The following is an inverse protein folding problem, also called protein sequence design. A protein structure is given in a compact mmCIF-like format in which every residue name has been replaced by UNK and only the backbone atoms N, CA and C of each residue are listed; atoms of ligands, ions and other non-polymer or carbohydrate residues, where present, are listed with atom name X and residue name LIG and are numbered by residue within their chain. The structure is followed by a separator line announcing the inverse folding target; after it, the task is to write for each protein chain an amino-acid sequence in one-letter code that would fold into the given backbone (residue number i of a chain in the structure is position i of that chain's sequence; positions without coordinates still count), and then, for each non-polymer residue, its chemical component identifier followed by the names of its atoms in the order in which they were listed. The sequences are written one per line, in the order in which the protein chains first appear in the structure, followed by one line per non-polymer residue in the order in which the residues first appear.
data_IF_574322971983
#
_entry.id   IF_574322971983
#
_cell.length_a   1.000
_cell.length_b   1.000
_cell.length_c   1.000
_cell.angle_alpha   90.00
_cell.angle_beta   90.00
_cell.angle_gamma   90.00
#
_symmetry.space_group_name_H-M   'P 1'
#
loop_
_entity.id
_entity.type
_entity.pdbx_description
1 polymer ?
#
# COMPACT_ATOMS: atom_id res chain seq x y z
N UNK A 1 18.78 -48.23 2.47
CA UNK A 1 18.68 -47.02 2.01
C UNK A 1 18.03 -45.97 2.27
N UNK A 2 18.91 -45.40 2.31
CA UNK A 2 18.78 -43.46 2.62
C UNK A 2 17.91 -42.98 1.58
N UNK A 3 17.07 -42.15 2.66
CA UNK A 3 16.02 -41.60 1.82
C UNK A 3 16.21 -40.33 1.96
N UNK A 4 17.15 -39.62 0.93
CA UNK A 4 17.11 -38.29 1.30
C UNK A 4 16.39 -36.94 0.99
N UNK A 5 16.13 -36.36 2.07
CA UNK A 5 14.56 -35.76 2.11
C UNK A 5 15.35 -34.14 1.61
N UNK A 6 15.05 -33.66 0.39
CA UNK A 6 15.38 -32.81 -0.24
C UNK A 6 14.50 -31.52 0.17
N UNK A 7 14.86 -30.80 1.51
CA UNK A 7 14.13 -30.13 1.98
C UNK A 7 14.33 -29.31 0.90
N UNK A 8 13.37 -28.77 -0.14
CA UNK A 8 13.46 -27.65 -1.11
C UNK A 8 12.77 -26.30 0.27
N UNK A 9 13.79 -25.49 0.19
CA UNK A 9 14.34 -23.77 1.07
C UNK A 9 13.13 -23.16 -0.43
N UNK A 10 11.94 -22.93 -0.23
CA UNK A 10 11.02 -21.99 -1.20
C UNK A 10 11.93 -20.54 -0.77
N UNK A 11 12.89 -20.06 -1.08
CA UNK A 11 13.35 -19.12 -1.08
C UNK A 11 11.93 -18.25 -1.26
N UNK A 12 11.37 -17.51 0.31
CA UNK A 12 10.57 -16.50 -0.20
C UNK A 12 11.11 -15.21 -0.76
N UNK A 13 10.63 -14.79 -2.11
CA UNK A 13 11.09 -13.72 -2.63
C UNK A 13 10.94 -12.57 -1.68
N UNK A 14 11.06 -12.32 -0.79
CA UNK A 14 10.81 -11.24 -0.14
C UNK A 14 11.72 -10.20 -0.39
N UNK A 15 11.68 -8.90 -0.11
CA UNK A 15 12.79 -8.01 -0.25
C UNK A 15 13.45 -7.00 1.10
N UNK A 16 14.41 -7.78 1.75
CA UNK A 16 14.77 -7.10 2.88
C UNK A 16 14.19 -5.58 2.93
N UNK A 17 13.93 -5.45 4.02
CA UNK A 17 13.72 -3.96 4.75
C UNK A 17 14.98 -3.24 4.74
N UNK A 18 15.01 -2.09 4.65
CA UNK A 18 15.68 -0.83 5.21
C UNK A 18 16.32 -0.45 4.20
N UNK A 19 16.57 -1.16 3.04
CA UNK A 19 17.07 -0.50 1.68
C UNK A 19 16.97 0.13 0.46
N UNK A 20 15.32 0.48 0.89
CA UNK A 20 14.37 0.68 -0.34
C UNK A 20 14.77 2.31 -0.38
N UNK A 21 14.46 2.95 -1.25
CA UNK A 21 15.14 4.47 -1.38
C UNK A 21 13.99 5.25 -2.33
N UNK A 22 12.03 4.32 -2.59
CA UNK A 22 11.92 5.18 -2.78
C UNK A 22 10.67 6.55 -1.91
N UNK A 23 10.72 7.38 -2.85
CA UNK A 23 9.63 7.83 -1.65
C UNK A 23 8.28 7.81 -1.84
N UNK A 24 7.67 8.13 -0.63
CA UNK A 24 5.97 7.85 -0.74
C UNK A 24 5.55 8.39 -2.41
N UNK A 25 5.58 9.53 -2.57
CA UNK A 25 4.87 9.81 -3.86
C UNK A 25 5.16 9.27 -5.17
N UNK A 26 6.26 8.79 -5.46
CA UNK A 26 6.60 7.40 -6.26
C UNK A 26 5.60 6.53 -6.73
N UNK A 27 4.81 5.89 -5.40
CA UNK A 27 3.85 4.74 -5.54
C UNK A 27 2.65 4.96 -4.97
N UNK A 28 2.41 6.40 -4.74
CA UNK A 28 1.35 7.14 -4.82
C UNK A 28 0.11 7.24 -6.08
N UNK A 29 -1.05 6.57 -6.22
CA UNK A 29 -1.79 6.96 -7.21
C UNK A 29 -2.98 8.05 -6.87
N UNK A 30 -3.06 8.95 -7.83
CA UNK A 30 -3.76 10.01 -7.88
C UNK A 30 -4.77 10.30 -8.62
N UNK A 31 -6.58 10.89 -8.14
CA UNK A 31 -6.86 11.04 -8.30
C UNK A 31 -7.59 12.80 -8.27
N UNK A 32 -8.31 13.46 -9.01
CA UNK A 32 -8.90 14.28 -8.59
C UNK A 32 -10.22 14.73 -9.66
N UNK A 33 -11.16 14.96 -8.60
CA UNK A 33 -12.52 15.05 -9.09
C UNK A 33 -13.07 16.55 -9.43
N UNK A 34 -12.11 17.57 -9.14
CA UNK A 34 -11.97 18.95 -9.26
C UNK A 34 -12.06 19.88 -7.85
N UNK A 35 -12.99 18.81 -6.85
CA UNK A 35 -13.24 19.59 -5.90
C UNK A 35 -12.17 18.90 -4.54
N UNK A 36 -12.00 17.45 -4.92
CA UNK A 36 -11.26 16.35 -3.88
C UNK A 36 -10.07 15.83 -4.60
N UNK A 37 -9.04 15.46 -4.46
CA UNK A 37 -8.37 15.08 -4.73
C UNK A 37 -8.15 14.02 -3.94
N UNK A 38 -8.17 12.31 -4.22
CA UNK A 38 -7.52 11.52 -3.51
C UNK A 38 -6.37 10.47 -3.69
N UNK A 39 -5.86 10.61 -2.96
CA UNK A 39 -4.68 9.40 -2.70
C UNK A 39 -4.67 8.00 -2.42
N UNK A 40 -4.26 7.06 -2.87
CA UNK A 40 -3.92 5.76 -2.63
C UNK A 40 -2.90 5.39 -2.53
N UNK A 41 -2.50 4.75 -1.51
CA UNK A 41 -0.72 4.06 -1.33
C UNK A 41 -1.29 2.46 -0.49
N UNK A 42 -0.86 1.73 -1.07
CA UNK A 42 -0.76 -0.16 -0.84
C UNK A 42 -0.04 0.29 -0.08
N UNK A 43 -0.53 -0.57 1.48
CA UNK A 43 0.01 -1.10 2.39
C UNK A 43 1.00 -2.44 2.75
N UNK A 44 1.07 -2.75 1.35
CA UNK A 44 1.73 -4.24 1.11
C UNK A 44 3.23 -4.24 1.61
N UNK A 45 3.38 -4.76 2.35
CA UNK A 45 5.20 -5.21 2.37
C UNK A 45 6.23 -5.39 1.27
N UNK A 46 5.81 -5.85 -0.07
CA UNK A 46 6.31 -5.61 -1.28
C UNK A 46 6.44 -4.39 -1.86
N UNK A 47 5.72 -3.86 -1.60
CA UNK A 47 5.88 -1.95 -1.68
C UNK A 47 6.35 -1.09 -0.84
N UNK A 48 6.04 -1.30 0.39
CA UNK A 48 6.28 -0.42 1.93
C UNK A 48 8.20 -0.29 1.99
N UNK A 49 8.46 -2.05 1.87
CA UNK A 49 9.77 -2.02 1.80
C UNK A 49 10.81 -1.50 0.64
N UNK A 50 10.38 -1.06 -0.27
CA UNK A 50 10.79 -0.46 -1.18
C UNK A 50 11.07 1.18 -1.18
N UNK A 51 10.51 1.40 -0.17
CA UNK A 51 10.18 2.89 0.42
C UNK A 51 11.61 3.28 1.53
N UNK A 52 11.96 4.55 1.54
CA UNK A 52 13.21 5.25 2.16
C UNK A 52 12.99 4.35 3.70
N UNK A 53 13.58 4.09 4.53
CA UNK A 53 13.50 3.11 5.87
C UNK A 53 13.23 4.28 6.75
N UNK A 54 12.86 5.31 6.49
CA UNK A 54 12.33 6.06 7.45
C UNK A 54 10.66 6.01 7.37
N UNK A 55 10.73 6.29 6.46
CA UNK A 55 9.14 6.52 5.97
C UNK A 55 8.57 4.83 5.61
N UNK A 56 9.20 3.43 5.24
CA UNK A 56 8.70 2.40 5.48
C UNK A 56 8.49 2.20 7.17
N UNK A 57 9.37 2.31 8.52
CA UNK A 57 9.22 2.55 9.48
C UNK A 57 7.98 3.17 10.23
N UNK A 58 7.29 4.52 9.49
CA UNK A 58 6.26 5.27 9.72
C UNK A 58 5.12 4.48 9.25
N UNK A 59 4.91 3.70 8.25
CA UNK A 59 4.16 3.33 7.67
C UNK A 59 3.57 2.08 8.61
N UNK A 60 4.73 0.89 8.84
CA UNK A 60 4.69 -0.15 9.39
C UNK A 60 4.21 0.10 10.88
N UNK A 61 4.71 0.91 11.42
CA UNK A 61 4.75 1.45 13.34
C UNK A 61 2.98 2.29 12.79
N UNK A 62 2.45 2.75 11.67
CA UNK A 62 0.63 3.17 11.54
C UNK A 62 0.15 1.82 11.73
N UNK A 63 0.16 0.78 10.50
CA UNK A 63 -0.56 -0.46 10.99
C UNK A 63 -0.33 -1.18 12.02
N UNK A 64 0.80 -1.34 12.73
CA UNK A 64 0.73 -1.92 14.05
C UNK A 64 -0.04 -1.53 15.10
N UNK A 65 0.02 0.20 15.39
CA UNK A 65 -0.77 1.25 16.10
C UNK A 65 -2.50 0.92 16.02
N UNK A 66 -2.69 0.35 14.69
CA UNK A 66 -4.51 0.27 14.41
C UNK A 66 -4.74 -0.77 14.39
N UNK A 67 -3.86 -2.20 14.82
CA UNK A 67 -4.10 -3.21 14.37
C UNK A 67 -5.27 -4.12 15.03
N UNK A 68 -5.70 -3.58 15.93
CA UNK A 68 -6.92 -4.12 16.93
C UNK A 68 -8.35 -3.40 15.68
N UNK A 69 -8.28 -2.28 16.06
CA UNK A 69 -9.53 -1.78 14.87
C UNK A 69 -9.26 -2.14 13.55
N UNK A 70 -8.04 -2.42 12.89
CA UNK A 70 -8.09 -3.54 11.59
C UNK A 70 -8.38 -4.98 11.82
N UNK A 71 -7.63 -5.38 12.82
CA UNK A 71 -8.69 -6.56 12.94
C UNK A 71 -10.13 -6.66 13.19
N UNK A 72 -10.76 -5.93 13.75
CA UNK A 72 -12.17 -5.86 14.09
C UNK A 72 -13.10 -5.61 12.66
N UNK A 73 -12.45 -4.47 12.20
CA UNK A 73 -12.82 -4.27 10.81
C UNK A 73 -13.04 -5.14 9.81
N UNK A 74 -11.70 -6.06 10.05
CA UNK A 74 -11.90 -7.54 8.84
C UNK A 74 -12.40 -8.45 9.56
N UNK A 75 -12.81 -8.72 10.91
CA UNK A 75 -14.11 -9.52 10.67
C UNK A 75 -15.50 -9.56 10.74
N UNK A 76 -16.06 -7.71 10.94
CA UNK A 76 -17.14 -7.38 10.52
C UNK A 76 -17.09 -7.67 8.64
N UNK A 77 -16.14 -7.71 8.35
CA UNK A 77 -16.06 -7.50 6.63
C UNK A 77 -15.99 -9.09 6.42
N UNK A 78 -16.03 -9.80 6.90
CA UNK A 78 -15.93 -11.48 6.67
C UNK A 78 -14.61 -11.99 5.99
N UNK A 79 -13.50 -11.28 6.19
CA UNK A 79 -11.88 -11.63 6.13
C UNK A 79 -11.54 -11.38 7.06
N UNK A 80 -10.18 -12.57 7.06
CA UNK A 80 -9.50 -13.01 7.75
C UNK A 80 -7.94 -12.42 7.42
N UNK A 81 -7.78 -12.37 6.50
CA UNK A 81 -6.16 -11.37 5.92
C UNK A 81 -6.30 -10.38 4.70
N UNK A 82 -6.87 -9.10 5.29
CA UNK A 82 -7.26 -8.03 4.28
C UNK A 82 -5.93 -7.40 3.53
N UNK A 83 -6.29 -6.87 2.49
CA UNK A 83 -5.31 -6.41 1.35
C UNK A 83 -5.77 -4.84 2.34
N UNK A 84 -4.54 -3.83 2.93
CA UNK A 84 -5.03 -2.75 3.40
C UNK A 84 -4.10 -1.85 2.20
N UNK A 85 -5.09 -0.74 2.67
CA UNK A 85 -4.79 0.55 1.30
C UNK A 85 -4.55 1.84 2.20
N UNK A 86 -3.55 2.50 2.47
CA UNK A 86 -4.29 4.42 3.03
C UNK A 86 -4.66 4.86 2.01
N UNK A 87 -5.98 5.65 1.97
CA UNK A 87 -6.86 6.46 1.21
C UNK A 87 -6.51 7.87 1.86
N UNK A 88 -6.22 9.02 1.36
CA UNK A 88 -5.99 10.39 1.83
C UNK A 88 -7.18 11.03 1.08
N UNK A 89 -7.91 11.67 1.38
CA UNK A 89 -8.65 12.77 0.76
C UNK A 89 -8.48 14.16 1.05
N UNK A 90 -8.38 15.29 0.32
CA UNK A 90 -7.74 16.47 0.17
C UNK A 90 -8.83 17.26 -0.34
N UNK A 91 -9.25 18.47 0.39
CA UNK A 91 -10.29 19.08 -0.35
C UNK A 91 -9.36 20.25 -1.22
N UNK A 92 -9.46 20.60 -2.28
CA UNK A 92 -9.12 21.05 -3.49
C UNK A 92 -10.10 22.54 -3.14
N UNK A 93 -11.52 22.47 -2.91
CA UNK A 93 -12.50 23.81 -2.62
C UNK A 93 -13.22 23.44 -1.49
N UNK A 94 -13.47 24.67 -0.44
CA UNK A 94 -14.23 24.63 0.44
C UNK A 94 -15.41 23.94 0.22
N UNK A 95 -16.02 22.86 1.50
CA UNK A 95 -16.72 22.66 1.86
C UNK A 95 -17.29 21.13 1.15
N UNK A 96 -16.07 20.63 0.46
CA UNK A 96 -15.85 19.53 -0.77
C UNK A 96 -16.33 18.20 0.54
N UNK A 97 -17.46 17.69 -0.63
CA UNK A 97 -17.52 16.15 -0.13
C UNK A 97 -17.18 15.31 -0.26
N UNK A 98 -17.02 14.22 0.30
CA UNK A 98 -16.50 12.56 -0.23
C UNK A 98 -17.47 11.43 0.14
N UNK A 99 -17.25 10.88 -0.35
CA UNK A 99 -17.65 9.34 -0.24
C UNK A 99 -16.90 8.49 0.04
N UNK A 100 -16.83 7.89 0.79
CA UNK A 100 -15.41 6.66 1.04
C UNK A 100 -16.23 5.44 0.38
N UNK A 101 -17.38 5.01 0.56
CA UNK A 101 -17.63 3.59 -0.17
C UNK A 101 -17.93 3.76 -2.06
N UNK A 102 -17.29 5.23 -2.20
CA UNK A 102 -17.07 5.20 -3.71
C UNK A 102 -15.82 4.60 -4.39
N UNK A 103 -15.29 4.52 -3.58
CA UNK A 103 -13.53 4.15 -3.75
C UNK A 103 -13.71 2.43 -4.02
N UNK A 104 -13.02 2.16 -5.65
CA UNK A 104 -12.84 1.03 -5.81
C UNK A 104 -11.57 0.22 -6.51
N UNK A 105 -11.00 -1.03 -6.60
CA UNK A 105 -10.16 -1.45 -6.70
C UNK A 105 -10.22 -2.62 -8.03
N UNK A 106 -9.64 -2.27 -9.28
CA UNK A 106 -9.91 -3.08 -10.37
C UNK A 106 -8.49 -4.17 -9.95
N UNK A 107 -8.14 -5.35 -9.91
CA UNK A 107 -7.25 -5.82 -9.99
C UNK A 107 -7.55 -7.28 -10.75
N UNK A 108 -7.13 -7.89 -12.03
CA UNK A 108 -6.59 -9.12 -12.71
C UNK A 108 -8.29 -8.88 -13.44
N UNK A 109 -8.66 -8.02 -13.67
CA UNK A 109 -9.97 -8.05 -14.13
C UNK A 109 -11.05 -8.32 -13.22
N UNK A 110 -10.83 -8.51 -11.92
CA UNK A 110 -11.84 -8.63 -10.71
C UNK A 110 -11.74 -7.04 -9.91
N UNK A 111 -13.61 -6.68 -9.70
CA UNK A 111 -13.72 -5.67 -8.99
C UNK A 111 -13.58 -5.97 -7.43
N UNK A 112 -12.83 -5.36 -6.70
CA UNK A 112 -13.07 -5.44 -5.50
C UNK A 112 -13.47 -4.24 -4.71
N UNK A 113 -14.70 -4.13 -3.43
CA UNK A 113 -14.94 -3.19 -3.03
C UNK A 113 -14.73 -3.19 -1.44
N UNK A 114 -14.14 -1.72 -0.97
CA UNK A 114 -13.70 -1.85 0.81
C UNK A 114 -15.01 -3.07 1.24
N UNK A 115 -13.98 -3.89 2.24
CA UNK A 115 -14.95 -4.45 3.23
C UNK A 115 -14.65 -4.10 4.62
N UNK A 116 -13.90 -2.80 4.76
CA UNK A 116 -14.14 -1.98 5.72
C UNK A 116 -13.49 -1.05 5.45
N UNK A 117 -13.37 0.03 6.75
CA UNK A 117 -12.77 1.19 6.56
C UNK A 117 -12.04 1.46 8.21
N UNK A 118 -10.96 2.09 8.66
CA UNK A 118 -10.50 2.17 9.56
C UNK A 118 -10.05 4.21 9.58
N UNK A 119 -10.67 4.58 10.04
CA UNK A 119 -10.30 6.17 10.35
C UNK A 119 -9.00 6.50 11.01
N UNK A 120 -8.52 7.16 10.50
CA UNK A 120 -7.56 7.82 11.09
C UNK A 120 -7.03 9.31 11.68
N UNK A 121 -7.62 10.11 10.63
CA UNK A 121 -8.01 11.60 11.15
C UNK A 121 -9.32 11.84 11.86
N UNK A 122 -9.71 12.74 12.14
CA UNK A 122 -11.16 13.54 13.13
C UNK A 122 -11.86 13.60 12.14
N UNK A 123 -11.36 14.36 11.01
CA UNK A 123 -11.90 14.81 9.81
C UNK A 123 -12.94 13.84 8.95
N UNK A 124 -12.41 12.69 9.57
CA UNK A 124 -13.18 11.77 8.50
C UNK A 124 -14.96 11.23 8.89
N UNK A 125 -15.31 11.62 10.02
CA UNK A 125 -16.57 11.84 10.05
C UNK A 125 -17.43 12.51 9.50
N UNK A 126 -17.08 13.76 9.62
CA UNK A 126 -17.84 15.19 8.41
C UNK A 126 -18.01 14.54 7.03
N UNK A 127 -17.70 13.63 6.26
CA UNK A 127 -17.18 13.27 5.00
C UNK A 127 -17.38 14.77 4.38
N UNK A 128 -16.81 15.75 4.90
CA UNK A 128 -17.09 17.18 3.71
C UNK A 128 -15.32 18.01 4.54
N UNK A 129 -14.78 18.34 3.75
CA UNK A 129 -13.53 19.08 3.58
C UNK A 129 -13.43 20.32 3.53
N UNK A 130 -12.55 21.11 4.21
CA UNK A 130 -12.48 22.58 3.50
C UNK A 130 -10.85 22.66 2.64
N UNK A 131 -11.15 23.54 1.65
CA UNK A 131 -9.43 23.58 1.16
C UNK A 131 -8.42 23.37 1.99
N UNK A 132 -7.53 22.52 1.50
CA UNK A 132 -6.17 21.79 2.18
C UNK A 132 -6.35 20.92 3.22
N UNK A 133 -7.80 20.81 3.74
CA UNK A 133 -7.53 19.30 4.69
C UNK A 133 -8.05 18.10 4.53
N UNK A 134 -7.50 17.72 4.98
CA UNK A 134 -7.53 16.23 5.08
C UNK A 134 -8.41 15.01 5.82
N UNK A 135 -8.77 13.96 5.24
CA UNK A 135 -9.38 13.00 5.55
C UNK A 135 -8.15 11.57 5.16
N UNK A 136 -7.93 10.43 6.25
CA UNK A 136 -7.04 9.68 5.74
C UNK A 136 -7.74 8.62 6.43
N UNK A 137 -7.98 7.44 5.94
CA UNK A 137 -8.22 6.19 6.51
C UNK A 137 -7.37 5.27 5.98
N UNK A 138 -7.26 4.18 6.77
CA UNK A 138 -7.42 2.45 5.95
C UNK A 138 -8.45 2.07 5.49
N UNK A 139 -8.27 1.62 4.52
CA UNK A 139 -9.33 0.22 3.30
C UNK A 139 -9.16 -0.82 3.94
N UNK A 140 -10.03 -1.37 3.93
CA UNK A 140 -9.31 -3.20 3.88
C UNK A 140 -10.70 -4.03 2.89
N UNK A 141 -9.62 -4.34 1.78
CA UNK A 141 -10.36 -4.88 0.77
C UNK A 141 -10.31 -6.69 0.98
N UNK A 142 -10.49 -7.49 0.54
CA UNK A 142 -10.91 -8.90 0.03
C UNK A 142 -9.77 -9.37 -0.20
N UNK A 143 -8.97 -10.43 0.23
CA UNK A 143 -7.61 -10.71 -0.06
C UNK A 143 -7.30 -11.05 -1.97
N UNK A 144 -6.31 -10.70 -2.62
CA UNK A 144 -6.12 -11.26 -4.29
C UNK A 144 -6.14 -9.61 -4.94
N UNK A 145 -5.72 -9.00 -4.39
CA UNK A 145 -4.99 -7.56 -5.14
C UNK A 145 -3.44 -7.56 -5.01
N UNK A 146 -2.72 -7.92 -6.36
CA UNK A 146 -1.97 -8.30 -6.89
C UNK A 146 -0.75 -6.68 -6.93
N UNK A 147 -0.66 -6.32 -6.19
CA UNK A 147 0.63 -4.96 -6.43
C UNK A 147 1.54 -5.07 -6.88
N UNK A 148 1.73 -6.22 -7.64
CA UNK A 148 3.08 -6.74 -8.87
C UNK A 148 2.39 -6.63 -10.52
N UNK A 149 0.56 -6.13 -10.17
CA UNK A 149 0.20 -6.95 -11.72
C UNK A 149 -0.66 -4.84 -11.61
N UNK A 150 -0.80 -4.88 -12.96
CA UNK A 150 -1.97 -3.51 -13.09
C UNK A 150 -3.03 -3.31 -12.07
N UNK A 151 -2.97 -2.16 -11.61
CA UNK A 151 -3.91 -2.11 -10.98
C UNK A 151 -4.96 -0.74 -10.98
N UNK A 152 -6.09 -0.99 -11.40
CA UNK A 152 -6.92 0.49 -11.71
C UNK A 152 -7.73 1.00 -10.31
N UNK A 153 -7.79 1.96 -9.80
CA UNK A 153 -8.66 2.80 -8.65
C UNK A 153 -9.62 3.48 -9.85
N UNK A 154 -10.90 3.44 -8.80
CA UNK A 154 -12.42 4.01 -9.37
C UNK A 154 -12.55 4.51 -8.35
N UNK A 155 -12.88 6.17 -8.30
CA UNK A 155 -13.65 7.09 -7.13
C UNK A 155 -15.22 7.73 -8.17
N UNK A 156 -16.34 7.81 -7.92
CA UNK A 156 -17.07 8.52 -8.53
C UNK A 156 -16.70 8.62 -9.90
N UNK A 157 -16.76 7.78 -10.28
CA UNK A 157 -16.86 7.52 -11.72
C UNK A 157 -15.67 7.53 -12.78
N UNK A 158 -14.43 8.28 -11.73
CA UNK A 158 -13.15 8.41 -12.12
C UNK A 158 -12.00 6.90 -12.14
N UNK A 159 -11.23 6.87 -13.28
CA UNK A 159 -10.27 5.64 -13.17
C UNK A 159 -8.80 6.43 -13.22
N UNK A 160 -8.27 5.57 -11.84
CA UNK A 160 -6.67 5.85 -12.48
C UNK A 160 -6.04 4.79 -12.64
N UNK A 161 -5.43 4.85 -13.77
CA UNK A 161 -4.21 3.97 -14.76
C UNK A 161 -2.78 4.11 -13.93
N UNK A 162 -2.89 4.97 -13.14
CA UNK A 162 -1.31 5.62 -13.12
C UNK A 162 0.18 4.31 -12.04
N UNK A 163 -0.97 3.48 -11.80
CA UNK A 163 -0.15 1.90 -11.03
C UNK A 163 0.99 1.42 -11.93
N UNK A 164 0.80 1.06 -13.43
CA UNK A 164 2.15 0.93 -14.36
C UNK A 164 3.02 1.81 -14.09
N UNK A 165 3.00 3.17 -13.91
CA UNK A 165 4.03 3.82 -13.54
C UNK A 165 4.67 3.22 -12.34
N UNK A 166 4.26 3.00 -11.61
CA UNK A 166 4.83 2.87 -10.01
C UNK A 166 4.86 1.29 -10.20
N UNK A 167 4.85 0.21 -10.95
CA UNK A 167 5.51 -1.10 -10.77
C UNK A 167 6.45 -0.80 -11.58
N UNK A 168 7.09 -0.12 -12.57
CA UNK A 168 8.24 -0.22 -13.47
C UNK A 168 9.28 0.42 -12.52
N UNK A 169 9.00 1.29 -11.15
CA UNK A 169 10.04 1.81 -10.53
C UNK A 169 9.94 0.98 -9.38
N UNK A 170 9.08 0.05 -9.10
CA UNK A 170 9.11 -1.06 -8.07
C UNK A 170 9.98 -1.83 -8.40
N UNK A 171 9.72 -2.43 -9.77
CA UNK A 171 10.67 -3.15 -9.93
C UNK A 171 11.87 -3.09 -10.58
N UNK A 172 12.44 -1.97 -10.86
CA UNK A 172 14.23 -1.30 -10.78
C UNK A 172 14.53 -1.10 -9.12
N UNK A 173 13.47 -0.63 -8.44
CA UNK A 173 14.03 -0.83 -6.76
C UNK A 173 13.98 -2.01 -6.38
N UNK A 174 13.15 -2.93 -6.86
CA UNK A 174 13.35 -4.55 -6.02
C UNK A 174 14.72 -4.98 -6.68
N UNK A 175 14.87 -4.48 -7.51
CA UNK A 175 16.44 -5.42 -8.29
C UNK A 175 17.45 -4.58 -7.26
N UNK A 176 17.57 -3.46 -7.23
CA UNK A 176 18.56 -2.00 -6.49
C UNK A 176 18.81 -2.48 -5.27
N UNK A 177 17.69 -2.74 -4.46
CA UNK A 177 17.72 -2.92 -3.09
C UNK A 177 18.09 -4.90 -2.76
N UNK A 178 17.78 -5.87 -3.69
CA UNK A 178 18.50 -7.26 -3.87
C UNK A 178 19.82 -6.74 -4.00
N UNK A 179 20.49 -6.08 -4.70
CA UNK A 179 21.65 -6.37 -5.10
C UNK A 179 22.56 -5.51 -3.73
N UNK A 180 22.06 -4.26 -3.32
CA UNK A 180 22.17 -3.26 -1.78
C UNK A 180 22.62 -4.77 -0.67
N UNK A 181 21.66 -4.93 -0.79
CA UNK A 181 21.77 -6.09 0.72
C UNK A 181 22.36 -7.23 0.23
N UNK A 182 22.46 -7.73 -0.84
CA UNK A 182 24.01 -9.12 -1.06
C UNK A 182 25.40 -8.22 -1.34
N UNK A 183 25.89 -7.25 -1.50
CA UNK A 183 26.98 -6.53 -0.75
C UNK A 183 27.37 -6.03 0.32
N UNK A 184 25.97 -5.73 1.47
CA UNK A 184 26.53 -5.94 2.64
C UNK A 184 26.44 -6.91 3.24
N UNK A 185 26.00 -8.59 2.69
CA UNK A 185 26.05 -9.48 3.43
C UNK A 185 27.22 -10.42 2.76
N UNK A 186 28.15 -9.53 2.00
CA UNK A 186 29.60 -10.42 1.77
C UNK A 186 30.45 -9.79 3.15
N UNK A 187 31.26 -10.63 3.87
CA UNK A 187 32.05 -10.06 4.85
C UNK A 187 33.56 -9.58 3.64
N UNK A 188 33.69 -9.05 4.43
CA UNK A 188 34.90 -8.26 3.98
C UNK A 188 36.17 -9.21 3.74
N UNK A 189 36.14 -10.26 3.16
CA UNK A 189 37.29 -11.30 2.36
C UNK A 189 38.29 -10.62 2.37
N UNK A 190 38.84 -9.68 2.71
CA UNK A 190 39.85 -8.58 1.74
C UNK A 190 41.31 -8.24 3.00
N UNK A 191 41.26 -8.89 4.30
CA UNK A 191 42.34 -8.33 5.06
C UNK A 191 43.52 -9.38 5.15
N UNK A 192 44.97 -9.38 4.49
CA UNK A 192 45.62 -10.28 4.49
C UNK A 192 47.16 -9.25 4.03
#
# INVERSE_FOLDING_TARGET
MIVALLLCLVAQDTVPAGYGTLRRDDVVMRMSTGAIEVQILPLDEQVIRLLAPDTHRSLTRLVQSRSLEVKDAAQRGGTDNPTLVMVTFLGVVPQARFNPEDLNITSRGRLFRPVGIVPLSPTWSSYQLDARQQAVAIYLFEPGISVREELTVSYQGLSSEGWSRSLRLLDQERARVKARAQLEAKPDSGGR
#
